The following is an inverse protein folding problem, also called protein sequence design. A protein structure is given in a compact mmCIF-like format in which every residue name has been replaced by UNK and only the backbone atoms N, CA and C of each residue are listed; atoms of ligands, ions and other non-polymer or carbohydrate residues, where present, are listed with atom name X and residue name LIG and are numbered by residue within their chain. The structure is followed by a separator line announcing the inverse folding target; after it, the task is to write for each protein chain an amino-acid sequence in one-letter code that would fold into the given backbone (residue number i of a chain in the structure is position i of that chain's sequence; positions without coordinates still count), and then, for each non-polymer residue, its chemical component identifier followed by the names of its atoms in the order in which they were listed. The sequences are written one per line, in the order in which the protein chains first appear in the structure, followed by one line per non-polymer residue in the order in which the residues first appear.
data_IF_018342449337
#
_entry.id   IF_018342449337
#
_cell.length_a   1.000
_cell.length_b   1.000
_cell.length_c   1.000
_cell.angle_alpha   90.00
_cell.angle_beta   90.00
_cell.angle_gamma   90.00
#
_symmetry.space_group_name_H-M   'P 1'
#
loop_
_entity.id
_entity.type
_entity.pdbx_description
1 polymer ?
#
# COMPACT_ATOMS: atom_id res chain seq x y z
N UNK A 1 -20.27 -8.16 -16.35
CA UNK A 1 -19.46 -8.08 -14.83
C UNK A 1 -18.08 -7.78 -15.31
N UNK A 2 -17.21 -6.79 -14.88
CA UNK A 2 -16.21 -6.43 -14.74
C UNK A 2 -15.15 -8.01 -14.08
N UNK A 3 -15.02 -8.93 -14.38
CA UNK A 3 -14.20 -10.15 -13.73
C UNK A 3 -12.81 -9.22 -13.23
N UNK A 4 -12.24 -8.23 -13.98
CA UNK A 4 -10.79 -7.51 -13.67
C UNK A 4 -11.27 -6.77 -12.31
N UNK A 5 -12.44 -5.93 -11.68
CA UNK A 5 -12.59 -6.14 -10.48
C UNK A 5 -12.33 -7.38 -9.19
N UNK A 6 -13.18 -8.35 -9.74
CA UNK A 6 -13.25 -9.63 -8.82
C UNK A 6 -11.73 -10.02 -8.46
N UNK A 7 -10.93 -10.30 -9.64
CA UNK A 7 -9.61 -10.39 -9.40
C UNK A 7 -8.77 -9.66 -9.01
N UNK A 8 -8.87 -8.26 -8.98
CA UNK A 8 -8.18 -7.04 -8.32
C UNK A 8 -8.25 -7.12 -6.70
N UNK A 9 -9.90 -7.76 -6.32
CA UNK A 9 -10.00 -7.64 -4.78
C UNK A 9 -9.15 -9.78 -4.39
N UNK A 10 -8.79 -10.21 -5.13
CA UNK A 10 -8.06 -11.14 -4.68
C UNK A 10 -6.49 -11.05 -4.58
N UNK A 11 -6.12 -10.27 -5.44
CA UNK A 11 -4.79 -9.44 -6.00
C UNK A 11 -4.14 -8.89 -4.82
N UNK A 12 -5.58 -8.22 -4.23
CA UNK A 12 -5.44 -7.11 -3.03
C UNK A 12 -5.58 -8.07 -1.57
N UNK A 13 -5.88 -9.37 -1.86
CA UNK A 13 -6.30 -9.81 -0.59
C UNK A 13 -4.53 -10.89 -0.43
N UNK A 14 -4.20 -11.34 -1.42
CA UNK A 14 -3.00 -11.93 -1.62
C UNK A 14 -1.96 -10.66 -1.29
N UNK A 15 -1.86 -9.70 -1.75
CA UNK A 15 -0.54 -8.82 -1.23
C UNK A 15 -0.56 -8.57 -0.27
N UNK A 16 -1.84 -8.66 0.90
CA UNK A 16 -1.59 -8.36 2.50
C UNK A 16 -1.19 -9.38 3.19
N UNK A 17 -1.59 -10.04 2.55
CA UNK A 17 -1.32 -11.81 3.09
C UNK A 17 -0.35 -12.62 2.87
N UNK A 18 1.09 -11.79 1.96
CA UNK A 18 2.20 -12.50 1.53
C UNK A 18 2.69 -13.40 2.71
N UNK A 19 2.71 -12.71 4.05
CA UNK A 19 3.30 -13.44 5.05
C UNK A 19 2.97 -14.02 5.59
N UNK A 20 1.63 -14.47 5.44
CA UNK A 20 0.44 -15.41 6.48
C UNK A 20 0.55 -16.70 5.13
N UNK A 21 -0.75 -17.71 5.45
CA UNK A 21 -1.33 -18.71 4.55
C UNK A 21 -2.54 -18.02 3.90
N UNK A 22 -2.04 -18.38 2.52
CA UNK A 22 -3.10 -17.70 1.54
C UNK A 22 -3.76 -18.99 0.99
N UNK A 23 -4.56 -19.12 1.42
CA UNK A 23 -5.67 -20.62 0.77
C UNK A 23 -6.32 -20.07 -0.34
N UNK A 24 -6.35 -20.61 -1.37
CA UNK A 24 -7.34 -20.59 -2.50
C UNK A 24 -8.53 -20.49 -2.46
N UNK A 25 -8.97 -21.14 -1.42
CA UNK A 25 -10.47 -21.05 -0.81
C UNK A 25 -10.66 -19.52 -0.43
N UNK A 26 -10.28 -18.97 0.50
CA UNK A 26 -9.91 -17.44 1.03
C UNK A 26 -10.00 -16.68 -0.41
N UNK A 27 -9.01 -16.78 -1.51
CA UNK A 27 -8.84 -15.85 -2.60
C UNK A 27 -10.28 -16.14 -3.87
N UNK A 28 -10.49 -17.09 -3.62
CA UNK A 28 -12.03 -17.23 -4.57
C UNK A 28 -13.54 -16.67 -3.58
N UNK A 29 -13.41 -16.87 -2.57
CA UNK A 29 -14.45 -16.13 -1.58
C UNK A 29 -14.81 -14.56 -1.86
N UNK A 30 -13.38 -13.94 -1.60
CA UNK A 30 -13.06 -12.64 -1.62
C UNK A 30 -13.34 -12.08 -3.13
N UNK A 31 -13.14 -12.46 -4.40
CA UNK A 31 -13.28 -12.60 -5.60
C UNK A 31 -14.78 -12.97 -6.34
N UNK A 32 -15.43 -13.42 -4.81
CA UNK A 32 -16.99 -14.13 -5.29
C UNK A 32 -17.13 -15.28 -6.52
N UNK A 33 -16.05 -16.22 -6.28
CA UNK A 33 -16.41 -16.80 -7.32
C UNK A 33 -16.04 -18.37 -6.73
N UNK A 34 -16.22 -19.08 -7.15
CA UNK A 34 -15.64 -20.89 -7.22
C UNK A 34 -14.59 -20.82 -6.80
N UNK A 35 -13.73 -21.93 -6.17
CA UNK A 35 -12.38 -21.94 -6.42
C UNK A 35 -11.92 -22.57 -7.72
N UNK A 36 -12.23 -23.33 -8.33
CA UNK A 36 -12.28 -23.96 -9.89
C UNK A 36 -12.13 -22.79 -10.57
N UNK A 37 -13.41 -21.47 -10.64
CA UNK A 37 -13.93 -21.10 -11.32
C UNK A 37 -12.48 -19.64 -11.37
N UNK A 38 -12.70 -19.25 -10.51
CA UNK A 38 -11.67 -18.45 -9.36
C UNK A 38 -10.20 -18.53 -10.40
N UNK A 39 -9.73 -19.99 -9.98
CA UNK A 39 -8.25 -20.34 -10.40
C UNK A 39 -8.12 -20.28 -12.44
N UNK A 40 -9.82 -20.53 -12.92
CA UNK A 40 -9.22 -20.42 -14.38
C UNK A 40 -9.27 -18.79 -14.89
N UNK A 41 -10.58 -18.06 -14.30
CA UNK A 41 -10.24 -16.40 -14.23
C UNK A 41 -9.27 -15.79 -14.16
N UNK A 42 -8.79 -16.28 -12.75
CA UNK A 42 -7.26 -15.27 -12.43
C UNK A 42 -5.98 -15.90 -13.47
N UNK A 43 -5.96 -16.79 -13.91
CA UNK A 43 -4.72 -17.30 -14.77
C UNK A 43 -5.28 -16.68 -16.33
N UNK A 44 -6.37 -16.86 -16.73
CA UNK A 44 -6.83 -15.84 -17.90
C UNK A 44 -6.67 -14.66 -17.97
N UNK A 45 -7.01 -13.80 -16.56
CA UNK A 45 -6.34 -12.41 -16.39
C UNK A 45 -5.37 -12.34 -16.18
N UNK A 46 -4.62 -12.56 -15.60
CA UNK A 46 -2.96 -12.70 -15.06
C UNK A 46 -1.67 -13.41 -16.19
N UNK A 47 -2.02 -14.43 -16.70
CA UNK A 47 -0.99 -15.29 -17.23
C UNK A 47 -0.48 -16.19 -15.97
N UNK A 48 -1.02 -16.01 -14.90
CA UNK A 48 -0.29 -16.85 -14.14
C UNK A 48 -1.33 -17.54 -13.08
N UNK A 49 -0.90 -19.11 -12.57
CA UNK A 49 -2.17 -19.34 -11.30
C UNK A 49 -1.58 -18.69 -10.63
N UNK A 50 -3.25 -18.55 -9.42
CA UNK A 50 -2.91 -17.87 -8.28
C UNK A 50 -1.71 -18.33 -7.31
N UNK A 51 -1.04 -19.64 -7.22
CA UNK A 51 -0.42 -20.30 -6.58
C UNK A 51 1.29 -19.75 -7.00
N UNK A 52 1.45 -19.83 -8.58
CA UNK A 52 2.82 -18.97 -9.21
C UNK A 52 2.79 -17.67 -8.95
N UNK A 53 2.11 -17.12 -8.73
CA UNK A 53 1.78 -15.70 -8.56
C UNK A 53 1.95 -15.33 -7.05
N UNK A 54 1.49 -15.97 -5.88
CA UNK A 54 1.83 -15.94 -4.74
C UNK A 54 2.97 -16.13 -4.96
N UNK A 55 3.73 -17.25 -5.17
CA UNK A 55 5.36 -17.58 -4.76
C UNK A 55 6.16 -16.40 -5.47
N UNK A 56 5.94 -16.32 -6.77
CA UNK A 56 6.93 -15.01 -7.33
C UNK A 56 6.85 -13.69 -6.51
N UNK A 57 5.40 -13.11 -6.38
CA UNK A 57 5.48 -12.33 -5.51
C UNK A 57 6.45 -11.64 -4.29
N UNK A 58 6.50 -13.49 -2.97
CA UNK A 58 6.81 -13.70 -2.28
C UNK A 58 8.26 -13.90 -2.13
N UNK A 59 8.94 -14.19 -3.61
CA UNK A 59 10.08 -14.15 -3.94
C UNK A 59 10.92 -12.96 -3.97
N UNK A 60 9.98 -12.24 -4.35
CA UNK A 60 10.59 -10.58 -5.08
C UNK A 60 10.28 -10.18 -3.40
N UNK A 61 9.38 -9.74 -3.07
CA UNK A 61 9.32 -9.71 -1.67
C UNK A 61 10.53 -9.85 -0.69
N UNK A 62 11.12 -11.56 -0.17
CA UNK A 62 11.98 -11.50 0.02
C UNK A 62 13.20 -10.78 0.10
N UNK A 63 13.42 -10.93 -1.35
CA UNK A 63 14.99 -10.06 -2.16
C UNK A 63 14.90 -8.68 -1.75
N UNK A 64 13.53 -7.77 -1.85
CA UNK A 64 13.78 -6.26 -0.96
C UNK A 64 13.64 -6.05 0.34
N UNK A 65 13.11 -7.36 1.19
CA UNK A 65 13.47 -7.13 2.55
C UNK A 65 14.55 -7.52 3.19
N UNK A 66 15.49 -8.15 2.02
CA UNK A 66 16.73 -8.85 2.76
C UNK A 66 17.58 -7.88 3.66
N UNK A 67 17.91 -8.32 4.62
CA UNK A 67 18.67 -7.42 5.56
C UNK A 67 20.39 -8.12 5.43
N UNK A 68 21.62 -7.23 5.21
CA UNK A 68 22.98 -7.73 5.54
C UNK A 68 23.67 -9.00 6.39
N UNK A 69 22.85 -9.04 7.22
CA UNK A 69 23.75 -9.83 8.49
C UNK A 69 22.55 -10.59 8.88
N UNK A 70 20.85 -10.81 7.73
CA UNK A 70 20.01 -11.92 8.34
C UNK A 70 20.13 -13.13 7.19
N UNK A 71 19.92 -14.26 7.67
CA UNK A 71 20.49 -15.52 7.10
C UNK A 71 19.01 -15.29 5.50
N UNK A 72 19.25 -15.45 4.76
CA UNK A 72 18.21 -15.86 3.60
C UNK A 72 17.15 -16.70 3.82
N UNK A 73 17.26 -17.76 4.67
CA UNK A 73 16.04 -18.62 5.17
C UNK A 73 15.18 -18.39 6.05
N UNK A 74 15.60 -17.16 6.93
CA UNK A 74 15.08 -16.96 7.73
C UNK A 74 13.81 -15.32 7.43
N UNK A 75 14.98 -14.66 6.54
CA UNK A 75 13.37 -13.90 5.60
C UNK A 75 12.60 -14.36 4.78
N UNK A 76 12.76 -15.90 4.59
CA UNK A 76 12.73 -16.90 3.51
C UNK A 76 11.06 -17.44 4.50
N UNK A 77 11.10 -17.77 5.75
CA UNK A 77 10.10 -18.17 6.58
C UNK A 77 9.15 -17.55 6.84
N UNK A 78 9.77 -16.20 6.94
CA UNK A 78 8.38 -14.80 7.68
C UNK A 78 7.59 -15.06 6.16
N UNK A 79 7.61 -15.29 4.82
CA UNK A 79 7.36 -15.28 3.82
C UNK A 79 6.24 -16.69 3.46
N UNK A 80 6.28 -17.28 3.99
CA UNK A 80 5.56 -18.88 4.22
C UNK A 80 6.49 -20.00 3.51
N UNK A 81 7.72 -19.61 3.42
CA UNK A 81 8.31 -21.07 2.88
C UNK A 81 9.07 -21.67 4.10
N UNK A 82 8.10 -23.08 3.71
CA UNK A 82 8.14 -24.06 5.19
C UNK A 82 9.91 -24.97 5.32
N UNK A 83 10.46 -24.62 4.12
CA UNK A 83 12.24 -25.30 4.48
C UNK A 83 12.95 -24.31 3.39
N UNK A 84 13.93 -24.58 3.85
CA UNK A 84 15.60 -24.07 3.33
C UNK A 84 15.46 -24.33 1.69
N UNK A 85 15.31 -25.51 2.06
CA UNK A 85 14.87 -26.62 0.45
C UNK A 85 14.25 -26.21 -0.19
N UNK A 86 12.67 -25.79 0.25
CA UNK A 86 11.94 -25.67 -0.60
C UNK A 86 12.28 -23.89 -1.60
N UNK A 87 12.24 -22.78 -0.45
CA UNK A 87 13.06 -22.10 -1.12
C UNK A 87 13.79 -21.79 -1.95
N UNK A 88 14.88 -22.65 -1.93
CA UNK A 88 16.28 -22.71 -2.36
C UNK A 88 15.60 -22.91 -4.25
N UNK A 89 14.98 -24.14 -3.90
CA UNK A 89 14.47 -24.32 -5.02
C UNK A 89 13.39 -23.49 -5.84
N UNK A 90 12.28 -23.31 -5.30
CA UNK A 90 11.44 -21.85 -5.82
C UNK A 90 12.78 -20.98 -6.33
N UNK A 91 13.58 -20.36 -5.85
CA UNK A 91 14.69 -19.09 -6.27
C UNK A 91 15.53 -19.38 -7.40
N UNK A 92 16.05 -20.65 -7.25
CA UNK A 92 16.57 -21.13 -8.56
C UNK A 92 15.77 -21.48 -9.60
N UNK A 93 14.63 -22.11 -9.30
CA UNK A 93 13.57 -22.07 -10.47
C UNK A 93 12.98 -20.68 -11.52
N UNK A 94 12.98 -19.88 -10.49
CA UNK A 94 12.89 -18.14 -10.47
C UNK A 94 13.76 -17.29 -11.42
N UNK A 95 15.06 -17.36 -10.89
CA UNK A 95 15.80 -16.62 -11.10
C UNK A 95 17.19 -17.51 -11.76
N UNK A 96 17.30 -18.48 -11.73
CA UNK A 96 18.07 -19.17 -12.89
C UNK A 96 19.08 -19.46 -12.19
N UNK A 97 19.77 -18.79 -10.63
CA UNK A 97 21.28 -18.69 -9.52
C UNK A 97 20.38 -19.26 -8.45
N UNK A 98 21.34 -19.70 -7.25
CA UNK A 98 21.44 -20.31 -6.31
C UNK A 98 21.28 -18.67 -5.02
N UNK A 99 19.74 -18.84 -4.28
CA UNK A 99 20.08 -17.98 -2.94
C UNK A 99 21.76 -17.37 -2.66
N UNK A 100 22.33 -17.98 -2.64
CA UNK A 100 23.57 -17.59 -2.06
C UNK A 100 24.69 -16.69 -3.17
N UNK A 101 24.10 -16.73 -4.24
CA UNK A 101 24.50 -15.98 -5.53
C UNK A 101 24.21 -14.57 -5.54
N UNK A 102 23.04 -14.63 -4.96
CA UNK A 102 21.94 -13.35 -5.44
C UNK A 102 22.86 -11.75 -5.46
N UNK A 103 23.73 -11.80 -4.18
CA UNK A 103 24.42 -10.54 -4.32
C UNK A 103 25.19 -10.02 -5.34
N UNK A 104 25.91 -11.39 -6.08
CA UNK A 104 26.36 -10.70 -7.39
C UNK A 104 25.48 -10.65 -8.71
N UNK A 105 24.39 -11.28 -8.53
CA UNK A 105 23.35 -10.23 -9.12
C UNK A 105 22.18 -9.78 -8.93
N UNK A 106 22.47 -8.92 -7.88
CA UNK A 106 21.44 -8.05 -7.64
C UNK A 106 20.54 -7.69 -8.77
N UNK A 107 21.39 -6.61 -9.50
CA UNK A 107 20.64 -5.71 -10.92
C UNK A 107 19.96 -6.57 -11.51
N UNK A 108 20.28 -7.71 -12.06
CA UNK A 108 19.99 -8.69 -12.93
C UNK A 108 18.57 -10.10 -12.49
N UNK A 109 18.64 -9.56 -11.55
CA UNK A 109 17.25 -10.13 -10.36
C UNK A 109 15.43 -9.50 -11.07
N UNK A 110 14.87 -10.72 -11.56
CA UNK A 110 13.44 -10.64 -12.20
C UNK A 110 13.27 -10.27 -11.06
N UNK A 111 12.56 -8.87 -10.71
CA UNK A 111 11.33 -9.03 -9.52
C UNK A 111 10.37 -8.70 -10.22
N UNK A 112 9.29 -9.21 -10.10
CA UNK A 112 7.48 -9.67 -10.17
C UNK A 112 6.53 -8.24 -9.10
N UNK A 113 6.89 -7.34 -10.44
CA UNK A 113 5.68 -6.45 -9.35
C UNK A 113 4.00 -6.76 -9.23
N UNK A 114 3.17 -6.23 -8.60
CA UNK A 114 2.16 -6.55 -8.14
C UNK A 114 1.38 -6.40 -9.25
N UNK A 115 0.32 -7.23 -9.57
CA UNK A 115 -0.63 -7.46 -11.38
C UNK A 115 -1.83 -6.21 -10.84
N UNK A 116 -1.55 -5.03 -12.09
CA UNK A 116 -2.80 -4.05 -11.47
C UNK A 116 -3.32 -3.87 -12.99
N UNK A 117 -4.87 -4.12 -12.92
CA UNK A 117 -5.08 -4.26 -14.19
C UNK A 117 -5.37 -2.86 -14.17
N UNK A 118 -4.96 -2.34 -15.89
CA UNK A 118 -5.27 -1.19 -15.84
C UNK A 118 -6.99 -0.93 -15.73
N UNK A 119 -7.27 -0.22 -14.59
CA UNK A 119 -9.07 0.42 -14.90
C UNK A 119 -8.99 1.18 -15.43
N UNK A 120 -10.17 1.29 -16.76
CA UNK A 120 -10.64 2.56 -17.25
C UNK A 120 -9.92 4.21 -16.62
N UNK A 121 -9.60 4.87 -17.16
CA UNK A 121 -9.33 6.37 -16.28
C UNK A 121 -10.47 6.55 -15.27
N UNK A 122 -9.55 6.34 -13.63
CA UNK A 122 -10.38 6.74 -13.32
C UNK A 122 -10.49 8.09 -12.24
N UNK A 123 -11.02 8.63 -13.55
CA UNK A 123 -11.52 10.24 -12.90
C UNK A 123 -10.77 10.68 -12.34
N UNK A 124 -9.56 10.17 -11.74
CA UNK A 124 -9.22 11.04 -10.25
C UNK A 124 -7.79 11.62 -10.55
N UNK A 125 -7.85 12.83 -11.23
CA UNK A 125 -6.84 13.80 -11.47
C UNK A 125 -5.97 14.48 -10.16
N UNK A 126 -4.74 14.01 -9.45
CA UNK A 126 -4.15 14.84 -8.31
C UNK A 126 -3.92 16.12 -8.13
N UNK A 127 -4.09 17.01 -7.32
CA UNK A 127 -3.96 18.29 -7.22
C UNK A 127 -2.67 18.20 -6.84
N UNK A 128 -1.51 18.92 -7.08
CA UNK A 128 0.08 19.42 -6.56
C UNK A 128 -0.29 20.56 -5.82
N UNK A 129 -0.12 20.39 -4.41
CA UNK A 129 -0.44 21.18 -3.54
C UNK A 129 1.26 21.15 -2.45
N UNK A 130 1.44 22.82 -1.69
CA UNK A 130 2.34 22.87 -1.35
C UNK A 130 1.72 23.02 -0.08
N UNK A 131 1.93 21.89 1.10
CA UNK A 131 1.73 22.39 2.68
C UNK A 131 2.92 23.02 3.68
N UNK A 132 1.97 23.58 4.49
CA UNK A 132 2.75 23.86 5.28
C UNK A 132 2.53 22.88 6.91
N UNK A 133 3.27 23.00 7.74
CA UNK A 133 3.34 21.78 8.91
C UNK A 133 2.45 22.11 9.65
N UNK A 134 1.95 20.95 9.89
CA UNK A 134 0.65 21.25 11.29
C UNK A 134 0.86 19.78 12.21
N UNK A 135 0.12 19.91 13.32
CA UNK A 135 0.01 19.23 14.14
C UNK A 135 -1.47 18.31 14.33
N UNK A 136 -1.41 16.97 15.13
CA UNK A 136 -2.23 16.63 14.97
C UNK A 136 -2.27 15.91 16.18
N UNK A 137 -3.96 15.67 16.76
CA UNK A 137 -3.74 14.72 18.06
C UNK A 137 -4.25 13.71 17.71
N UNK A 138 -4.40 12.72 18.13
CA UNK A 138 -4.04 11.37 17.37
C UNK A 138 -4.59 9.82 18.41
N UNK A 139 -5.64 9.10 18.39
CA UNK A 139 -5.47 7.61 18.83
C UNK A 139 -4.84 6.91 17.74
N UNK A 140 -3.57 5.95 18.17
CA UNK A 140 -3.04 4.84 17.75
C UNK A 140 -3.99 3.99 17.80
N UNK A 141 -3.77 3.47 15.95
CA UNK A 141 -4.78 1.61 16.22
C UNK A 141 -3.91 0.66 16.35
N UNK A 142 -5.12 0.26 17.22
CA UNK A 142 -5.16 -1.17 17.64
C UNK A 142 -5.60 -2.50 16.73
N UNK A 143 -6.29 -1.56 15.50
CA UNK A 143 -7.34 -2.47 15.22
C UNK A 143 -5.73 -3.11 13.48
N UNK A 144 -5.47 -4.46 13.23
CA UNK A 144 -4.82 -4.41 11.83
C UNK A 144 -5.47 -3.83 10.37
N UNK A 145 -6.54 -3.85 10.29
CA UNK A 145 -8.01 -3.23 9.29
C UNK A 145 -8.18 -1.74 9.69
N UNK A 146 -7.66 -0.54 8.74
CA UNK A 146 -8.02 0.56 9.15
C UNK A 146 -9.60 1.33 9.22
N UNK A 147 -10.64 0.19 8.33
CA UNK A 147 -12.11 0.90 8.44
C UNK A 147 -12.83 0.25 9.88
N UNK A 148 -12.05 -0.93 10.88
CA UNK A 148 -12.69 -1.46 11.61
C UNK A 148 -12.31 -0.31 12.91
N UNK A 149 -10.92 0.68 12.63
CA UNK A 149 -10.38 1.62 13.26
C UNK A 149 -11.66 2.70 13.57
N UNK A 150 -11.68 3.26 12.07
CA UNK A 150 -12.61 4.06 11.54
C UNK A 150 -13.95 3.83 12.54
N UNK A 151 -15.13 2.29 12.40
CA UNK A 151 -15.86 2.16 13.22
C UNK A 151 -15.90 2.20 14.60
N UNK A 152 -14.74 1.86 15.34
CA UNK A 152 -14.40 2.23 16.58
C UNK A 152 -14.54 3.49 16.78
N UNK A 153 -13.43 4.03 16.18
CA UNK A 153 -12.99 5.97 16.06
C UNK A 153 -14.52 6.64 16.24
N UNK A 154 -15.34 6.15 15.37
CA UNK A 154 -17.27 6.60 15.20
C UNK A 154 -18.10 6.28 16.39
N UNK A 155 -18.23 5.24 16.66
CA UNK A 155 -18.98 4.90 17.49
C UNK A 155 -18.78 4.98 19.06
N UNK A 156 -17.30 5.66 18.91
CA UNK A 156 -16.74 5.67 20.40
C UNK A 156 -17.02 7.54 20.45
N UNK A 157 -17.52 8.14 19.27
CA UNK A 157 -17.61 9.90 19.39
C UNK A 157 -16.47 10.49 19.69
N UNK A 158 -14.88 9.83 19.39
CA UNK A 158 -13.72 10.03 19.95
C UNK A 158 -13.19 11.83 18.98
N UNK A 159 -13.80 12.35 17.77
CA UNK A 159 -14.12 13.24 17.11
C UNK A 159 -14.69 14.42 18.24
N UNK A 160 -15.89 14.00 18.61
CA UNK A 160 -16.51 14.85 19.73
C UNK A 160 -15.73 15.28 21.00
N UNK A 161 -15.33 13.62 21.16
CA UNK A 161 -13.96 13.78 22.66
C UNK A 161 -12.85 14.82 22.65
N UNK A 162 -12.54 14.98 21.63
CA UNK A 162 -11.34 15.58 21.15
C UNK A 162 -11.81 17.26 21.19
N UNK A 163 -12.26 17.46 20.33
CA UNK A 163 -13.25 18.68 20.13
C UNK A 163 -13.92 19.28 21.29
N UNK A 164 -14.42 18.91 22.02
CA UNK A 164 -15.10 19.12 23.13
C UNK A 164 -16.66 19.44 22.80
N UNK A 165 -16.76 18.66 21.44
CA UNK A 165 -18.32 18.82 21.15
C UNK A 165 -18.45 19.42 19.52
N UNK A 166 -17.24 20.36 19.06
CA UNK A 166 -17.47 20.99 18.14
C UNK A 166 -16.86 20.18 17.06
N UNK A 167 -17.36 20.25 15.80
CA UNK A 167 -17.37 19.91 14.50
C UNK A 167 -16.22 20.00 14.01
N UNK A 168 -15.03 19.39 13.53
CA UNK A 168 -13.75 19.20 12.84
C UNK A 168 -13.58 18.34 11.91
N UNK A 169 -12.98 18.36 11.25
CA UNK A 169 -12.56 17.62 10.50
C UNK A 169 -11.51 16.32 10.90
N UNK A 170 -12.03 15.21 10.59
CA UNK A 170 -11.22 14.13 11.04
C UNK A 170 -10.14 13.54 9.76
N UNK A 171 -8.63 12.94 10.45
CA UNK A 171 -7.70 12.73 9.82
C UNK A 171 -7.65 11.06 9.90
N UNK A 172 -7.48 10.58 9.20
CA UNK A 172 -6.80 9.07 9.20
C UNK A 172 -5.12 9.15 8.73
N UNK A 173 -4.31 8.61 9.45
CA UNK A 173 -2.59 8.98 9.11
C UNK A 173 -2.29 7.41 9.13
N UNK A 174 -1.19 6.99 8.16
CA UNK A 174 -0.82 5.98 7.76
C UNK A 174 0.54 6.47 7.69
N UNK A 175 1.99 5.46 8.48
CA UNK A 175 2.81 5.10 7.95
C UNK A 175 3.46 3.94 8.25
N UNK A 176 4.74 3.25 7.09
CA UNK A 176 5.38 2.38 7.10
C UNK A 176 6.23 2.21 8.01
N UNK A 177 5.90 1.52 9.15
CA UNK A 177 6.83 1.26 10.68
C UNK A 177 8.25 -0.14 9.73
N UNK A 178 8.98 0.03 9.44
CA UNK A 178 10.42 -0.43 8.96
C UNK A 178 10.74 -1.64 9.86
N UNK A 179 10.82 -1.11 11.20
CA UNK A 179 11.48 -1.72 12.22
C UNK A 179 10.08 -2.82 12.31
N UNK A 180 9.40 -2.61 12.54
CA UNK A 180 8.18 -3.58 12.74
C UNK A 180 7.27 -4.47 11.39
N UNK A 181 7.57 -4.19 10.17
CA UNK A 181 7.59 -4.18 8.96
C UNK A 181 5.72 -4.19 8.96
N UNK A 182 5.02 -3.47 9.75
CA UNK A 182 3.51 -3.01 9.43
C UNK A 182 3.12 -1.70 9.36
N UNK A 183 2.23 -1.45 8.84
CA UNK A 183 1.47 -0.43 8.50
C UNK A 183 0.87 0.34 10.05
N UNK A 184 1.62 1.40 10.45
CA UNK A 184 0.82 1.89 11.64
C UNK A 184 0.10 3.17 11.05
N UNK A 185 -1.23 2.94 12.19
CA UNK A 185 -2.08 3.41 11.50
C UNK A 185 -2.99 4.36 12.39
N UNK A 186 -3.76 5.84 12.82
CA UNK A 186 -3.76 6.70 13.47
C UNK A 186 -5.25 7.49 13.37
N UNK A 187 -5.85 8.19 14.06
CA UNK A 187 -7.09 8.74 13.23
C UNK A 187 -7.37 9.78 14.60
N UNK A 188 -7.48 11.34 14.35
CA UNK A 188 -7.47 12.38 15.23
C UNK A 188 -8.28 13.49 14.56
N UNK A 189 -7.73 14.48 14.89
CA UNK A 189 -8.01 16.00 14.61
C UNK A 189 -7.34 16.88 15.02
N UNK A 190 -6.71 18.43 14.27
CA UNK A 190 -6.02 19.29 14.08
C UNK A 190 -5.62 19.37 15.99
N UNK A 191 -4.85 19.39 15.86
CA UNK A 191 -3.94 20.05 17.62
C UNK A 191 -4.76 21.26 17.85
N UNK A 192 -4.81 21.90 17.05
CA UNK A 192 -5.27 23.50 17.68
C UNK A 192 -6.93 23.66 17.70
N UNK A 193 -7.81 22.22 17.63
CA UNK A 193 -9.02 22.13 17.52
C UNK A 193 -9.25 21.48 19.10
N UNK A 194 -8.00 20.62 19.27
CA UNK A 194 -7.84 19.44 20.61
C UNK A 194 -8.01 20.29 21.83
N UNK A 195 -9.01 20.21 22.30
CA UNK A 195 -9.34 20.88 23.60
C UNK A 195 -9.52 20.14 24.49
N UNK A 196 -9.18 18.58 24.64
CA UNK A 196 -9.23 17.61 25.58
C UNK A 196 -8.03 16.78 25.27
N UNK A 197 -6.87 16.39 25.94
CA UNK A 197 -6.00 15.79 26.02
C UNK A 197 -6.27 14.02 26.83
N UNK A 198 -6.99 13.45 25.96
CA UNK A 198 -6.79 11.98 26.98
C UNK A 198 -5.57 11.09 26.84
N UNK A 199 -5.45 10.69 28.14
CA UNK A 199 -3.92 9.77 28.27
C UNK A 199 -4.06 8.67 27.70
N UNK A 200 -4.84 8.33 26.50
CA UNK A 200 -4.32 7.43 25.34
C UNK A 200 -4.33 7.90 24.04
N UNK A 201 -4.07 9.34 23.78
CA UNK A 201 -3.75 10.21 22.42
C UNK A 201 -2.56 10.08 22.82
N UNK A 202 -1.99 10.91 21.32
CA UNK A 202 -0.63 11.14 20.95
C UNK A 202 -0.57 12.84 20.14
N UNK A 203 0.43 13.42 20.02
CA UNK A 203 0.86 14.06 18.72
C UNK A 203 1.60 13.57 17.61
N UNK A 204 0.85 13.77 16.60
CA UNK A 204 1.94 13.75 15.39
C UNK A 204 2.11 15.22 14.49
N UNK A 205 3.61 14.98 14.33
CA UNK A 205 3.67 16.48 13.27
C UNK A 205 3.83 16.35 11.88
N UNK A 206 2.80 16.65 10.83
CA UNK A 206 2.57 16.45 9.63
C UNK A 206 3.90 17.43 9.39
N UNK A 207 4.87 17.03 8.19
CA UNK A 207 5.64 17.47 7.63
C UNK A 207 5.34 18.67 6.72
N UNK A 208 5.78 19.82 6.24
CA UNK A 208 5.28 20.38 4.85
C UNK A 208 5.96 19.80 4.34
N UNK A 209 5.36 20.45 2.61
CA UNK A 209 6.32 19.93 1.61
C UNK A 209 5.37 19.69 0.68
N UNK A 210 5.93 19.25 -0.41
CA UNK A 210 4.96 19.26 -1.70
C UNK A 210 4.08 17.92 -1.62
N UNK A 211 2.82 18.06 -2.22
CA UNK A 211 2.32 16.94 -1.66
C UNK A 211 0.92 16.39 -3.20
N UNK A 212 0.90 15.28 -3.73
CA UNK A 212 -0.53 15.09 -4.07
C UNK A 212 -1.35 14.65 -3.83
N UNK A 213 -2.47 15.48 -4.23
CA UNK A 213 -3.93 15.18 -2.87
C UNK A 213 -5.03 14.13 -4.36
N UNK A 214 -5.46 13.15 -4.09
CA UNK A 214 -5.86 12.66 -4.59
C UNK A 214 -7.38 12.80 -3.87
N UNK A 215 -8.80 13.36 -4.65
CA UNK A 215 -10.33 13.45 -4.05
C UNK A 215 -10.85 12.32 -4.64
N UNK A 216 -11.35 11.19 -3.85
CA UNK A 216 -11.74 10.00 -4.53
C UNK A 216 -13.13 10.53 -4.97
N UNK A 217 -13.26 9.19 -6.02
CA UNK A 217 -14.90 9.94 -6.66
C UNK A 217 -16.28 9.76 -5.44
N UNK A 218 -17.43 10.31 -5.78
CA UNK A 218 -18.34 10.44 -4.24
C UNK A 218 -18.57 9.42 -5.07
N UNK A 219 -19.18 8.44 -3.40
CA UNK A 219 -19.74 6.92 -3.25
C UNK A 219 -20.81 6.69 -2.41
N UNK A 220 -21.45 5.63 -2.52
CA UNK A 220 -22.41 5.67 -1.81
C UNK A 220 -22.05 4.89 -0.38
N UNK A 221 -22.58 4.32 0.70
CA UNK A 221 -21.86 3.66 1.98
C UNK A 221 -21.33 2.38 1.57
N UNK A 222 -22.38 1.63 0.93
CA UNK A 222 -21.98 0.39 0.41
C UNK A 222 -20.34 0.51 -0.82
N UNK A 223 -19.97 1.29 -1.23
CA UNK A 223 -18.73 1.53 -2.41
C UNK A 223 -18.27 2.09 -1.94
N UNK A 224 -17.83 2.67 -1.10
CA UNK A 224 -16.75 4.12 -0.43
C UNK A 224 -15.69 2.72 -0.24
N UNK A 225 -15.45 2.23 0.57
CA UNK A 225 -14.18 1.25 0.87
C UNK A 225 -13.87 0.85 -0.17
N UNK A 226 -14.71 0.31 -1.20
CA UNK A 226 -13.74 -0.48 -2.87
C UNK A 226 -13.36 1.24 -3.47
N UNK A 227 -13.90 2.21 -3.03
CA UNK A 227 -13.81 3.64 -3.97
C UNK A 227 -12.19 4.05 -3.32
N UNK A 228 -12.24 3.78 -2.39
CA UNK A 228 -10.80 4.25 -1.74
C UNK A 228 -9.39 3.13 -1.95
N UNK A 229 -9.75 1.78 -1.99
CA UNK A 229 -9.35 0.80 -2.55
C UNK A 229 -8.95 0.81 -3.87
N UNK A 230 -9.91 1.08 -4.73
CA UNK A 230 -9.33 1.74 -5.84
C UNK A 230 -8.54 3.15 -6.55
N UNK A 231 -8.61 3.71 -5.41
CA UNK A 231 -7.71 5.22 -5.25
C UNK A 231 -6.64 4.77 -5.32
N UNK A 232 -6.56 4.21 -3.95
CA UNK A 232 -5.12 3.92 -3.44
C UNK A 232 -4.36 2.46 -4.82
N UNK A 233 -5.16 1.44 -5.63
CA UNK A 233 -4.35 0.91 -6.50
C UNK A 233 -4.02 1.92 -7.73
N UNK A 234 -4.93 3.07 -7.87
CA UNK A 234 -4.70 3.58 -8.99
C UNK A 234 -3.39 4.40 -8.56
N UNK A 235 -3.04 5.38 -7.47
CA UNK A 235 -2.19 5.74 -7.20
C UNK A 235 -0.69 5.01 -7.68
N UNK A 236 -0.53 3.69 -6.81
CA UNK A 236 0.31 2.77 -6.73
C UNK A 236 1.01 2.37 -7.66
N UNK A 237 -0.02 1.55 -8.83
CA UNK A 237 0.19 0.86 -9.67
C UNK A 237 0.74 2.03 -10.87
N UNK A 238 -0.23 3.32 -11.14
CA UNK A 238 -0.68 3.92 -12.81
C UNK A 238 0.16 5.18 -12.21
N UNK A 239 -0.26 6.08 -11.40
CA UNK A 239 -0.26 7.47 -11.02
C UNK A 239 1.66 7.36 -10.65
N UNK A 240 1.70 7.10 -9.73
CA UNK A 240 3.38 7.14 -9.11
C UNK A 240 4.28 6.15 -9.70
N UNK A 241 3.92 5.12 -10.83
CA UNK A 241 4.98 4.73 -11.63
C UNK A 241 5.19 5.08 -12.46
N UNK A 242 3.92 6.44 -13.61
CA UNK A 242 3.47 6.82 -14.94
C UNK A 242 4.01 8.35 -14.85
N UNK A 243 4.54 8.75 -14.10
CA UNK A 243 5.02 10.10 -14.01
C UNK A 243 6.09 10.83 -13.21
N UNK A 244 6.42 11.82 -13.42
CA UNK A 244 7.31 12.94 -12.64
C UNK A 244 8.34 12.61 -11.01
N UNK A 245 6.97 11.90 -10.00
CA UNK A 245 7.16 12.09 -9.47
C UNK A 245 7.45 10.68 -7.83
N UNK A 246 7.85 11.08 -7.13
CA UNK A 246 8.23 9.92 -6.13
C UNK A 246 7.58 10.00 -4.73
N UNK A 247 7.31 9.45 -3.66
CA UNK A 247 7.06 9.11 -2.54
C UNK A 247 8.49 9.80 -2.26
N UNK A 248 8.37 10.74 -0.60
CA UNK A 248 9.34 11.38 0.03
C UNK A 248 9.91 10.56 1.49
N UNK A 249 8.03 9.34 1.35
CA UNK A 249 8.36 9.00 2.77
C UNK A 249 7.73 9.30 4.04
N UNK A 250 7.34 9.45 5.26
CA UNK A 250 6.90 9.74 6.18
C UNK A 250 5.67 9.56 5.89
N UNK A 251 4.60 10.34 7.18
CA UNK A 251 3.25 10.48 7.10
C UNK A 251 2.27 10.23 5.85
N UNK A 252 1.64 9.34 5.38
CA UNK A 252 0.59 10.05 4.32
C UNK A 252 -1.01 9.34 4.57
N UNK A 253 -1.94 10.75 4.45
CA UNK A 253 -3.08 11.22 5.36
C UNK A 253 -4.19 11.13 4.42
N UNK A 254 -4.87 10.79 5.35
CA UNK A 254 -6.55 11.26 4.22
C UNK A 254 -7.48 12.35 4.97
N UNK A 255 -8.16 12.78 4.48
CA UNK A 255 -9.02 13.69 4.83
C UNK A 255 -10.70 13.32 4.76
N UNK A 256 -11.54 12.92 5.72
CA UNK A 256 -13.09 12.32 5.26
C UNK A 256 -14.06 13.61 5.44
N UNK A 257 -14.67 13.16 4.37
CA UNK A 257 -16.34 14.08 4.03
C UNK A 257 -17.21 13.52 3.74
N UNK A 258 -18.26 13.95 4.34
CA UNK A 258 -19.64 13.00 4.55
C UNK A 258 -20.64 14.23 3.93
N UNK A 259 -21.22 14.04 2.69
CA UNK A 259 -22.31 15.04 2.50
C UNK A 259 -23.78 13.98 1.86
N UNK A 260 -24.49 14.20 2.43
CA UNK A 260 -26.01 13.90 2.14
C UNK A 260 -25.92 12.43 1.99
N UNK A 261 -25.48 11.57 2.66
CA UNK A 261 -25.68 10.12 2.30
C UNK A 261 -24.14 9.85 0.88
N UNK A 262 -22.97 10.84 0.70
CA UNK A 262 -22.54 10.27 -0.22
C UNK A 262 -21.28 10.77 0.31
N UNK A 263 -20.39 10.05 0.21
CA UNK A 263 -18.69 9.95 0.97
C UNK A 263 -17.63 10.02 -0.18
N UNK A 264 -16.88 11.15 0.35
CA UNK A 264 -15.63 10.71 -0.57
C UNK A 264 -14.60 11.52 0.48
N UNK A 265 -13.56 11.02 0.15
CA UNK A 265 -11.82 11.52 0.81
C UNK A 265 -10.70 12.22 -0.05
N UNK A 266 -10.18 12.99 0.69
CA UNK A 266 -8.94 13.28 0.12
C UNK A 266 -7.60 12.18 0.47
N UNK A 267 -6.95 12.40 -0.63
CA UNK A 267 -5.88 11.39 0.07
C UNK A 267 -4.42 12.17 -0.10
N UNK A 268 -3.60 12.07 0.78
CA UNK A 268 -2.42 12.90 0.54
C UNK A 268 -1.28 12.49 0.83
N UNK A 269 -0.61 12.02 -0.57
CA UNK A 269 1.09 11.68 -0.71
C UNK A 269 2.30 12.63 -0.50
N UNK A 270 3.22 12.33 0.51
CA UNK A 270 4.35 13.28 0.49
C UNK A 270 5.10 12.84 -0.85
N UNK A 271 5.05 13.93 -1.81
CA UNK A 271 6.13 13.96 -2.78
C UNK A 271 7.28 14.94 -3.28
N UNK A 272 7.74 14.21 -4.21
CA UNK A 272 9.45 15.09 -4.85
C UNK A 272 9.46 14.85 -6.27
N UNK A 273 9.91 15.44 -6.93
CA UNK A 273 10.05 15.50 -8.37
C UNK A 273 11.69 14.40 -8.27
N UNK A 274 11.25 13.25 -9.46
CA UNK A 274 12.20 12.12 -9.58
C UNK A 274 13.68 13.38 -10.46
N UNK A 275 14.76 12.86 -9.86
CA UNK A 275 15.74 13.22 -10.88
C UNK A 275 15.22 13.47 -12.59
N UNK A 276 15.89 14.71 -13.09
CA UNK A 276 15.91 14.54 -14.83
C UNK A 276 16.92 13.65 -14.97
N UNK A 277 16.98 12.32 -15.61
CA UNK A 277 18.03 11.92 -16.19
C UNK A 277 18.19 12.69 -17.53
N UNK A 278 19.05 13.67 -17.05
CA UNK A 278 19.93 14.48 -18.55
C UNK A 278 20.64 13.94 -19.01
N UNK A 279 21.09 13.56 -20.48
CA UNK A 279 21.63 12.75 -21.24
C UNK A 279 23.24 12.79 -21.08
N UNK A 280 23.73 13.62 -20.71
CA UNK A 280 24.82 14.38 -20.39
C UNK A 280 25.52 13.21 -19.29
N UNK A 281 25.01 12.03 -19.07
CA UNK A 281 26.12 11.28 -18.32
C UNK A 281 27.06 10.34 -19.17
N UNK A 282 26.37 10.25 -20.35
CA UNK A 282 27.05 9.00 -21.25
C UNK A 282 27.83 9.20 -22.01
N UNK A 283 28.56 10.74 -22.07
CA UNK A 283 29.90 10.91 -23.23
C UNK A 283 31.12 11.24 -22.51
N UNK A 284 31.39 10.02 -21.71
CA UNK A 284 33.02 10.18 -20.80
C UNK A 284 33.39 9.18 -20.61
N UNK A 285 32.71 7.96 -20.64
CA UNK A 285 33.58 6.50 -20.70
C UNK A 285 34.30 5.90 -21.52
N UNK A 286 33.98 7.17 -22.92
CA UNK A 286 35.05 6.52 -24.19
C UNK A 286 36.10 7.24 -24.42
N UNK A 287 36.39 7.62 -23.32
CA UNK A 287 38.35 8.09 -23.76
C UNK A 287 39.25 7.48 -22.88
N UNK A 288 39.48 6.44 -22.26
CA UNK A 288 40.29 5.84 -22.07
C UNK A 288 40.47 3.81 -22.24
N UNK A 289 40.74 3.88 -23.29
CA UNK A 289 41.44 2.61 -23.71
C UNK A 289 42.36 2.66 -25.37
#
# INVERSE_FOLDING_TARGET
MDYKSHIMRAIDYIEENLKNEVALNDCARVSGYSEYHFIRVFKEATGLTPVDYIRKRRLTEIIKNMQPDVPFSETAFEYGFNSKENFTRAFAAEHHILPTEYKSALNSLKLYKSICFETEPFGVTPTITQLKPFGLTVYKSDEPFPPNFWNKYNGRKWSKKLSGGSVCEDYGVSMWNNKENRLDYFIGIRKEYALCDPSDTMELSINGGLYAVFATPKASHYDFVNTIHRTWNYINCIWLPGNGYSRTGGYEFETYTEESRSFSENIYIPIKEKPVLTSEGFSNAASYL
#
